data_IF_218817805245
#
_entry.id   IF_218817805245
#
_cell.length_a   1.000
_cell.length_b   1.000
_cell.length_c   1.000
_cell.angle_alpha   90.00
_cell.angle_beta   90.00
_cell.angle_gamma   90.00
#
_symmetry.space_group_name_H-M   'P 1'
#
loop_
_entity.id
_entity.type
_entity.pdbx_description
1 polymer ?
#
# COMPACT_ATOMS: atom_id res chain seq x y z
N UNK A 1 3.37 16.32 -16.96
CA UNK A 1 2.91 14.88 -16.35
C UNK A 1 2.10 14.66 -17.65
N UNK A 2 1.13 14.70 -18.91
CA UNK A 2 0.64 14.22 -19.82
C UNK A 2 1.96 13.44 -20.61
N UNK A 3 3.19 13.78 -20.85
CA UNK A 3 4.37 12.97 -21.69
C UNK A 3 4.48 12.08 -20.80
N UNK A 4 4.41 12.09 -19.41
CA UNK A 4 4.98 10.83 -18.29
C UNK A 4 4.03 9.59 -18.74
N UNK A 5 2.69 10.09 -19.21
CA UNK A 5 1.64 8.66 -18.95
C UNK A 5 1.28 8.61 -20.84
N UNK A 6 1.53 9.45 -21.49
CA UNK A 6 1.17 9.15 -23.32
C UNK A 6 3.07 7.67 -23.30
N UNK A 7 2.72 6.57 -23.59
CA UNK A 7 3.36 5.57 -24.27
C UNK A 7 4.19 6.40 -25.70
N UNK A 8 3.43 6.94 -26.16
CA UNK A 8 4.17 7.15 -27.50
C UNK A 8 5.82 8.70 -27.43
N UNK A 9 4.92 9.45 -26.53
CA UNK A 9 5.72 10.55 -25.80
C UNK A 9 6.63 10.35 -24.70
N UNK A 10 6.90 9.00 -24.46
CA UNK A 10 7.50 8.79 -22.70
C UNK A 10 9.15 9.01 -22.81
N UNK A 11 9.68 8.11 -23.74
CA UNK A 11 10.92 8.63 -24.20
C UNK A 11 11.24 9.51 -23.80
N UNK A 12 10.61 10.48 -25.43
CA UNK A 12 11.42 12.11 -25.57
C UNK A 12 10.93 12.94 -23.59
N UNK A 13 9.76 12.45 -23.09
CA UNK A 13 9.46 13.37 -21.98
C UNK A 13 10.55 12.80 -20.98
N UNK A 14 11.71 11.58 -20.78
CA UNK A 14 12.89 11.65 -19.87
C UNK A 14 13.48 11.92 -20.28
N UNK A 15 14.13 12.13 -21.68
CA UNK A 15 15.22 13.05 -22.32
C UNK A 15 14.91 14.77 -21.87
N UNK A 16 13.52 14.88 -22.15
CA UNK A 16 13.52 16.22 -21.55
C UNK A 16 13.73 16.54 -19.96
N UNK A 17 13.31 16.06 -19.23
CA UNK A 17 12.98 15.74 -17.90
C UNK A 17 14.63 15.73 -17.41
N UNK A 18 15.71 14.72 -18.11
CA UNK A 18 16.81 15.17 -18.14
C UNK A 18 18.22 15.99 -18.40
N UNK A 19 16.88 16.67 -18.96
CA UNK A 19 17.76 17.90 -19.40
C UNK A 19 17.22 19.09 -18.44
N UNK A 20 16.21 18.77 -18.21
CA UNK A 20 15.22 20.02 -17.31
C UNK A 20 16.36 19.97 -15.91
N UNK A 21 16.74 18.59 -15.49
CA UNK A 21 18.13 18.75 -14.55
C UNK A 21 18.98 19.68 -14.28
N UNK A 22 19.86 19.73 -15.39
CA UNK A 22 20.32 21.04 -15.43
C UNK A 22 19.76 22.42 -15.14
N UNK A 23 18.56 22.95 -15.62
CA UNK A 23 18.07 24.63 -15.66
C UNK A 23 17.29 24.46 -14.25
N UNK A 24 17.59 23.19 -13.06
CA UNK A 24 17.13 24.08 -11.50
C UNK A 24 18.43 24.40 -10.99
N UNK A 25 19.71 24.64 -11.76
CA UNK A 25 20.70 25.68 -10.74
C UNK A 25 20.84 26.70 -11.43
N UNK A 26 19.84 27.21 -12.33
CA UNK A 26 19.84 28.43 -13.10
C UNK A 26 19.18 29.92 -11.87
N UNK A 27 20.34 30.81 -11.62
CA UNK A 27 19.63 31.75 -10.65
C UNK A 27 18.17 32.16 -10.73
N UNK A 28 17.22 32.07 -11.62
CA UNK A 28 16.27 32.73 -12.13
C UNK A 28 15.52 31.90 -12.14
N UNK A 29 15.57 30.59 -11.32
CA UNK A 29 14.31 29.71 -11.20
C UNK A 29 14.51 29.75 -9.69
N UNK A 30 13.46 30.19 -8.99
CA UNK A 30 13.64 30.40 -7.51
C UNK A 30 13.47 28.63 -7.36
N UNK A 31 14.84 28.27 -6.75
CA UNK A 31 14.85 26.68 -6.20
C UNK A 31 13.79 26.34 -5.03
N UNK A 32 12.72 26.28 -4.94
CA UNK A 32 12.36 25.02 -3.96
C UNK A 32 13.00 23.90 -3.91
N UNK A 33 13.76 23.63 -2.90
CA UNK A 33 14.83 22.34 -2.99
C UNK A 33 13.82 20.77 -3.34
N UNK A 34 12.95 20.95 -3.17
CA UNK A 34 11.96 20.03 -4.05
C UNK A 34 11.44 19.57 -5.23
N UNK A 35 11.68 20.72 -5.94
CA UNK A 35 12.11 20.75 -7.42
C UNK A 35 12.81 19.29 -7.95
N UNK A 36 14.23 19.49 -7.54
CA UNK A 36 15.26 18.43 -7.67
C UNK A 36 14.35 17.12 -7.12
N UNK A 37 14.21 16.96 -6.11
CA UNK A 37 13.00 15.05 -6.01
C UNK A 37 12.11 15.06 -6.52
N UNK A 38 11.40 15.91 -6.73
CA UNK A 38 10.70 15.26 -7.63
C UNK A 38 10.93 14.83 -9.67
N UNK A 39 11.91 15.61 -9.79
CA UNK A 39 12.46 15.40 -11.38
C UNK A 39 13.39 14.01 -11.26
N UNK A 40 13.83 13.27 -9.83
CA UNK A 40 14.31 12.49 -9.76
C UNK A 40 13.60 11.27 -9.88
N UNK A 41 12.49 11.40 -8.74
CA UNK A 41 10.82 10.42 -8.71
C UNK A 41 10.22 10.19 -10.28
N UNK A 42 10.56 11.34 -11.05
CA UNK A 42 10.11 11.32 -12.57
C UNK A 42 10.84 9.96 -13.57
N UNK A 43 12.39 10.48 -12.53
CA UNK A 43 13.08 9.78 -13.69
C UNK A 43 13.34 8.18 -13.34
N UNK A 44 13.12 8.24 -12.43
CA UNK A 44 13.74 6.49 -11.85
C UNK A 44 12.93 5.12 -11.63
N UNK A 45 11.78 5.44 -12.27
CA UNK A 45 11.16 4.66 -12.57
C UNK A 45 11.51 3.87 -13.68
N UNK A 46 12.14 4.87 -14.94
CA UNK A 46 12.72 4.52 -16.24
C UNK A 46 13.82 3.91 -16.34
N UNK A 47 15.02 4.51 -14.86
CA UNK A 47 16.21 4.67 -14.89
C UNK A 47 16.55 2.73 -13.96
N UNK A 48 15.18 2.12 -13.34
CA UNK A 48 14.92 0.70 -12.79
C UNK A 48 14.91 0.11 -13.77
N UNK A 49 13.87 0.13 -14.78
CA UNK A 49 13.70 -0.30 -16.23
C UNK A 49 14.51 -0.44 -16.41
N UNK A 50 15.91 0.23 -16.99
CA UNK A 50 16.95 0.35 -17.78
C UNK A 50 18.01 0.04 -17.14
N UNK A 51 17.87 -0.72 -15.97
CA UNK A 51 19.24 -0.83 -14.87
C UNK A 51 20.72 -1.71 -15.52
N UNK A 52 19.97 -2.82 -16.11
CA UNK A 52 20.89 -3.99 -16.07
C UNK A 52 21.40 -3.48 -17.94
N UNK A 53 20.93 -2.79 -18.41
CA UNK A 53 21.45 -2.20 -19.93
C UNK A 53 20.99 -0.52 -19.69
N UNK A 54 22.22 -0.03 -19.60
CA UNK A 54 21.59 1.29 -19.10
C UNK A 54 21.41 1.91 -20.23
N UNK A 55 20.84 2.33 -20.40
CA UNK A 55 20.00 3.64 -21.78
C UNK A 55 20.94 4.32 -21.37
N UNK A 56 21.39 5.26 -22.67
CA UNK A 56 22.52 6.56 -22.82
C UNK A 56 21.80 7.71 -21.96
N UNK A 57 20.48 7.94 -22.06
CA UNK A 57 19.45 9.03 -21.31
C UNK A 57 19.60 8.54 -20.05
N UNK A 58 19.52 7.39 -19.28
CA UNK A 58 19.45 7.04 -17.99
C UNK A 58 20.57 7.36 -17.51
N UNK A 59 22.22 7.25 -18.00
CA UNK A 59 23.55 7.68 -17.99
C UNK A 59 23.63 9.14 -17.48
N UNK A 60 22.99 9.41 -18.60
CA UNK A 60 23.18 11.37 -19.27
C UNK A 60 22.26 11.90 -17.69
N UNK A 61 21.40 11.28 -16.78
CA UNK A 61 20.59 11.75 -16.54
C UNK A 61 21.12 11.38 -14.99
N UNK A 62 21.82 10.60 -14.63
CA UNK A 62 21.93 10.48 -13.20
C UNK A 62 23.46 11.38 -12.92
N UNK A 63 24.50 11.27 -14.33
CA UNK A 63 25.58 11.91 -14.40
C UNK A 63 24.78 13.46 -13.84
N UNK A 64 23.50 14.68 -14.37
CA UNK A 64 22.92 15.76 -14.32
C UNK A 64 22.58 15.74 -12.66
N UNK A 65 21.82 14.43 -12.73
CA UNK A 65 21.53 14.71 -11.05
C UNK A 65 22.94 14.90 -10.18
N UNK A 66 23.84 13.95 -10.32
CA UNK A 66 24.90 13.73 -9.19
C UNK A 66 25.61 15.38 -9.21
N UNK A 67 25.56 16.02 -10.39
CA UNK A 67 26.33 17.54 -10.62
C UNK A 67 25.66 18.24 -9.49
N UNK A 68 24.24 18.73 -9.72
CA UNK A 68 23.02 19.32 -9.13
C UNK A 68 23.32 19.16 -7.64
N UNK A 69 23.27 17.81 -7.55
CA UNK A 69 23.62 17.53 -5.46
C UNK A 69 25.09 17.82 -5.09
N UNK A 70 25.63 17.80 -5.97
CA UNK A 70 27.53 18.70 -5.24
C UNK A 70 27.01 20.16 -5.85
N UNK A 71 26.73 20.86 -6.77
CA UNK A 71 26.63 22.14 -6.90
C UNK A 71 25.94 22.98 -6.37
N UNK A 72 24.47 22.27 -5.73
CA UNK A 72 23.61 23.28 -4.81
C UNK A 72 23.69 22.67 -2.78
N UNK A 73 24.24 21.91 -2.52
CA UNK A 73 23.95 21.74 -1.36
C UNK A 73 24.79 22.05 0.02
N UNK A 74 24.81 23.13 0.18
CA UNK A 74 25.98 24.11 1.45
C UNK A 74 26.22 23.27 2.36
N UNK A 75 25.05 21.73 2.86
CA UNK A 75 25.23 21.25 3.89
C UNK A 75 25.26 19.71 3.53
N UNK A 76 25.97 19.47 2.02
CA UNK A 76 26.24 17.71 1.83
C UNK A 76 25.53 17.04 2.44
N UNK A 77 24.26 17.20 2.54
CA UNK A 77 23.34 16.39 2.39
C UNK A 77 23.01 15.26 1.82
N UNK A 78 22.76 15.68 0.45
CA UNK A 78 23.23 15.24 -0.97
C UNK A 78 24.28 14.86 -1.51
N UNK A 79 25.20 14.31 -0.86
CA UNK A 79 26.20 13.89 -1.03
C UNK A 79 26.74 12.14 -0.99
N UNK A 80 25.71 11.89 -0.52
CA UNK A 80 25.02 10.27 -0.54
C UNK A 80 24.43 10.04 -1.69
N UNK A 81 23.51 10.67 -2.38
CA UNK A 81 23.05 11.04 -3.35
C UNK A 81 23.92 10.83 -5.13
N UNK A 82 24.64 11.82 -4.64
CA UNK A 82 25.52 11.74 -5.67
C UNK A 82 26.41 10.85 -5.80
N UNK A 83 26.83 10.38 -5.09
CA UNK A 83 27.59 9.04 -5.03
C UNK A 83 26.49 7.93 -5.27
N UNK A 84 25.72 7.93 -5.12
CA UNK A 84 25.13 6.38 -5.70
C UNK A 84 24.49 6.76 -7.25
N UNK A 85 23.89 7.91 -7.78
CA UNK A 85 23.88 8.56 -8.77
C UNK A 85 25.15 8.13 -9.62
N UNK A 86 26.21 8.55 -9.20
CA UNK A 86 27.95 8.55 -9.83
C UNK A 86 28.20 6.84 -10.58
N UNK A 87 27.56 5.90 -9.29
CA UNK A 87 27.69 4.66 -9.36
C UNK A 87 26.63 4.13 -10.18
N UNK A 88 25.43 4.75 -10.36
CA UNK A 88 24.73 4.52 -11.27
C UNK A 88 25.45 4.69 -12.57
N UNK A 89 25.74 5.95 -13.15
CA UNK A 89 26.33 6.54 -14.35
C UNK A 89 27.31 5.53 -14.91
N UNK A 90 28.26 4.95 -14.10
CA UNK A 90 29.53 4.35 -14.66
C UNK A 90 29.04 2.81 -14.54
N UNK A 91 27.92 2.04 -14.15
CA UNK A 91 27.58 0.56 -13.91
C UNK A 91 28.74 0.23 -13.01
N UNK A 92 28.67 1.09 -12.15
CA UNK A 92 29.73 0.32 -10.60
C UNK A 92 28.91 -0.20 -9.49
N UNK A 93 27.16 0.34 -9.29
CA UNK A 93 26.61 -0.38 -8.25
C UNK A 93 26.20 -1.82 -8.01
N UNK A 94 27.53 -2.24 -7.39
CA UNK A 94 27.51 -3.71 -7.16
C UNK A 94 25.91 -4.43 -6.79
N UNK A 95 24.49 -4.38 -7.43
CA UNK A 95 23.46 -4.81 -6.32
C UNK A 95 22.41 -4.81 -7.07
N UNK A 96 21.48 -4.99 -6.96
CA UNK A 96 19.80 -4.82 -8.36
C UNK A 96 19.21 -3.79 -8.14
N UNK A 97 18.52 -3.80 -9.16
CA UNK A 97 18.05 -1.69 -8.84
C UNK A 97 16.80 -1.78 -8.27
N UNK A 98 16.35 -2.78 -7.56
CA UNK A 98 15.84 -2.82 -6.30
C UNK A 98 16.44 -1.91 -5.29
N UNK A 99 17.52 -2.49 -4.62
CA UNK A 99 18.24 -2.06 -3.58
C UNK A 99 18.62 -0.55 -4.05
N UNK A 100 19.43 0.48 -5.33
CA UNK A 100 19.50 1.11 -5.89
C UNK A 100 18.34 1.82 -5.60
N UNK A 101 17.03 1.86 -6.10
CA UNK A 101 16.22 2.44 -5.66
C UNK A 101 16.01 3.00 -4.27
N UNK A 102 15.79 1.72 -3.59
CA UNK A 102 16.31 1.97 -2.15
C UNK A 102 16.93 2.85 -1.66
N UNK A 103 17.96 2.88 -1.96
CA UNK A 103 19.53 3.46 -1.46
C UNK A 103 18.48 5.31 -2.46
N UNK A 104 18.73 5.11 -3.48
CA UNK A 104 17.87 7.00 -4.02
C UNK A 104 16.73 7.29 -3.11
N UNK A 105 16.00 6.64 -2.88
CA UNK A 105 14.69 6.89 -2.43
C UNK A 105 15.12 7.45 -0.87
N UNK A 106 15.93 6.61 -0.31
CA UNK A 106 15.93 6.81 1.23
C UNK A 106 16.83 8.56 0.99
N UNK A 107 18.08 8.51 0.24
CA UNK A 107 18.52 9.97 0.71
C UNK A 107 17.49 11.14 0.24
N UNK A 108 16.56 10.40 -0.59
CA UNK A 108 15.53 12.18 -0.87
C UNK A 108 14.70 11.93 0.14
N UNK A 109 14.33 10.79 1.14
CA UNK A 109 13.52 10.96 2.34
C UNK A 109 13.98 11.78 2.99
N UNK A 110 15.07 11.24 3.46
CA UNK A 110 16.07 12.13 4.63
C UNK A 110 16.59 13.59 4.30
N UNK A 111 16.21 13.83 3.22
CA UNK A 111 16.05 15.73 2.87
C UNK A 111 14.61 16.18 2.61
N UNK A 112 13.59 15.74 2.32
CA UNK A 112 12.85 15.89 1.73
C UNK A 112 11.41 15.10 2.22
N UNK A 113 11.02 14.76 3.18
CA UNK A 113 10.36 13.63 3.54
C UNK A 113 8.53 13.88 3.55
N UNK A 114 8.71 15.45 3.63
CA UNK A 114 7.38 16.41 3.30
C UNK A 114 6.70 16.38 1.85
N UNK A 115 7.80 16.47 1.12
CA UNK A 115 7.23 16.34 -0.61
C UNK A 115 6.85 14.95 -0.62
N UNK A 116 6.74 14.06 -0.07
CA UNK A 116 6.49 12.72 -0.39
C UNK A 116 5.11 11.75 -0.84
N UNK A 117 4.46 12.96 -0.44
CA UNK A 117 2.56 13.11 -1.10
C UNK A 117 2.60 13.05 -2.70
N UNK A 118 3.22 14.40 -2.96
CA UNK A 118 3.37 14.98 -4.16
C UNK A 118 3.87 13.52 -5.45
N UNK A 119 4.88 13.08 -4.69
CA UNK A 119 5.49 11.69 -5.44
C UNK A 119 4.88 10.46 -5.44
N UNK A 120 4.25 10.08 -4.32
CA UNK A 120 3.28 9.65 -4.44
C UNK A 120 1.86 9.75 -5.23
N UNK A 121 1.50 10.69 -5.36
CA UNK A 121 0.34 11.18 -6.08
C UNK A 121 1.10 10.82 -7.38
N UNK A 122 2.22 11.80 -7.88
CA UNK A 122 2.50 11.50 -9.48
C UNK A 122 3.24 10.17 -9.76
N UNK A 123 3.57 9.41 -9.00
CA UNK A 123 3.64 7.70 -9.63
C UNK A 123 1.95 7.27 -9.35
N UNK A 124 1.01 7.45 -9.09
CA UNK A 124 -0.01 6.52 -8.81
C UNK A 124 -0.85 7.13 -10.36
N UNK A 125 -0.64 8.63 -11.08
CA UNK A 125 -0.83 8.41 -12.28
C UNK A 125 -0.08 8.31 -13.09
N UNK A 126 1.36 7.81 -13.02
CA UNK A 126 1.80 7.08 -13.99
C UNK A 126 1.49 5.95 -13.96
N UNK A 127 1.56 5.03 -12.61
CA UNK A 127 1.06 3.41 -12.87
C UNK A 127 -0.41 3.43 -13.53
N UNK A 128 -1.00 4.09 -13.34
CA UNK A 128 -2.85 4.18 -13.70
C UNK A 128 -2.74 4.64 -15.23
N UNK A 129 -2.01 5.23 -15.45
CA UNK A 129 -1.73 5.48 -17.11
C UNK A 129 -1.06 5.92 -18.18
N UNK A 130 0.28 5.34 -17.12
CA UNK A 130 1.35 4.91 -18.17
C UNK A 130 2.07 3.88 -18.87
N UNK A 131 3.16 4.37 -19.37
CA UNK A 131 3.67 2.60 -20.28
C UNK A 131 3.81 1.35 -18.82
N UNK A 132 2.97 0.32 -19.50
CA UNK A 132 3.00 -0.94 -18.73
C UNK A 132 4.35 -1.48 -17.84
N UNK A 133 5.44 -1.40 -19.10
CA UNK A 133 6.89 -2.00 -18.78
C UNK A 133 7.30 -1.23 -17.25
N UNK A 134 6.60 -0.21 -17.30
CA UNK A 134 7.36 0.47 -16.02
C UNK A 134 6.47 0.38 -14.31
N UNK A 135 5.18 -0.38 -15.07
CA UNK A 135 4.40 -1.02 -13.51
C UNK A 135 5.26 -1.34 -12.37
N UNK A 136 5.98 -2.55 -12.61
CA UNK A 136 6.42 -3.40 -11.72
C UNK A 136 7.81 -2.39 -10.97
N UNK A 137 8.61 -1.36 -11.56
CA UNK A 137 9.38 -0.05 -10.79
C UNK A 137 8.85 0.67 -10.19
N UNK A 138 7.71 0.83 -10.65
CA UNK A 138 6.63 2.00 -9.71
C UNK A 138 5.85 1.49 -8.59
N UNK A 139 5.58 -0.09 -8.53
CA UNK A 139 5.09 -0.84 -7.41
C UNK A 139 6.15 -0.86 -6.37
N UNK A 140 7.44 -1.82 -6.89
CA UNK A 140 8.98 -1.76 -6.10
C UNK A 140 9.24 -0.04 -5.41
N UNK A 141 9.25 0.89 -6.23
CA UNK A 141 9.06 1.95 -5.78
C UNK A 141 8.44 2.38 -4.49
N UNK A 142 6.81 2.00 -4.67
CA UNK A 142 6.06 2.23 -3.53
C UNK A 142 6.92 1.37 -2.38
N UNK A 143 7.02 0.03 -2.66
CA UNK A 143 7.37 -1.08 -1.24
C UNK A 143 8.31 0.03 -1.16
N UNK A 144 9.23 0.93 -1.68
CA UNK A 144 10.53 1.14 -0.95
C UNK A 144 9.71 2.58 -0.08
N UNK A 145 8.60 2.96 -0.75
CA UNK A 145 8.66 4.46 0.42
C UNK A 145 7.66 4.10 0.99
N UNK A 146 6.97 3.46 1.36
CA UNK A 146 6.15 2.53 2.83
C UNK A 146 7.24 2.25 3.75
N UNK A 147 8.14 1.62 3.66
CA UNK A 147 9.22 1.46 4.54
C UNK A 147 9.84 2.38 4.95
N UNK A 148 10.52 3.22 4.26
CA UNK A 148 11.39 4.13 4.50
C UNK A 148 10.75 5.76 5.02
N UNK A 149 9.25 6.11 5.11
CA UNK A 149 8.66 6.90 5.46
C UNK A 149 8.00 6.66 6.77
N UNK A 150 8.33 7.19 8.00
CA UNK A 150 7.95 7.23 9.12
C UNK A 150 7.04 8.11 9.03
N UNK A 151 4.97 7.46 9.37
CA UNK A 151 4.24 8.01 9.59
C UNK A 151 4.18 9.22 10.78
N UNK A 152 5.04 9.42 11.38
CA UNK A 152 5.10 10.83 12.10
C UNK A 152 5.61 11.70 12.16
N UNK A 153 6.23 11.46 10.97
CA UNK A 153 6.90 12.68 9.71
C UNK A 153 6.11 13.27 8.60
N UNK A 154 5.47 12.78 8.48
CA UNK A 154 4.30 13.15 7.34
C UNK A 154 2.69 14.03 8.36
N UNK A 155 2.94 14.97 7.92
CA UNK A 155 1.90 15.95 8.42
C UNK A 155 0.27 15.22 7.46
N UNK A 156 0.46 15.01 6.28
CA UNK A 156 -0.56 14.21 6.21
C UNK A 156 -0.58 12.77 5.71
N UNK A 157 -0.45 11.98 6.90
CA UNK A 157 -0.31 10.15 6.41
C UNK A 157 -1.60 10.06 5.96
N UNK A 158 -2.63 10.26 6.44
CA UNK A 158 -3.90 9.91 6.05
C UNK A 158 -4.21 10.22 4.39
N UNK A 159 -3.30 11.39 3.78
CA UNK A 159 -4.10 11.44 2.62
C UNK A 159 -2.73 10.58 1.71
N UNK A 160 -1.71 10.15 2.37
CA UNK A 160 -0.95 9.13 1.67
C UNK A 160 -1.34 7.77 1.51
N UNK A 161 -1.37 7.19 2.46
CA UNK A 161 -2.11 5.80 3.29
C UNK A 161 -3.27 6.17 2.14
N UNK A 162 -4.40 6.62 2.07
CA UNK A 162 -5.92 6.66 1.19
C UNK A 162 -5.72 6.94 -0.23
N UNK A 163 -4.57 7.21 -0.81
CA UNK A 163 -3.88 7.48 -2.53
C UNK A 163 -3.33 6.47 -2.68
N UNK A 164 -2.37 5.72 -1.82
CA UNK A 164 -1.82 5.03 -2.33
C UNK A 164 -2.30 3.17 -2.57
N UNK A 165 -3.44 3.24 -1.02
CA UNK A 165 -4.16 2.26 -1.29
C UNK A 165 -5.27 1.77 -1.99
N UNK A 166 -5.46 3.03 -2.43
CA UNK A 166 -6.85 3.22 -3.55
C UNK A 166 -6.07 2.86 -4.49
N UNK A 167 -5.43 2.97 -5.44
CA UNK A 167 -4.15 2.78 -6.40
C UNK A 167 -3.71 1.71 -6.50
N UNK A 168 -3.22 0.88 -5.52
CA UNK A 168 -2.57 -0.95 -5.52
C UNK A 168 -4.09 -1.36 -5.18
N UNK A 169 -4.87 -1.38 -4.91
CA UNK A 169 -6.11 -2.17 -5.12
C UNK A 169 -6.37 -2.54 -6.40
N UNK A 170 -6.41 -1.67 -7.21
CA UNK A 170 -6.65 -1.90 -8.73
C UNK A 170 -5.90 -2.77 -9.10
N UNK A 171 -4.84 -3.09 -8.77
CA UNK A 171 -3.27 -3.88 -9.44
C UNK A 171 -3.81 -5.40 -8.50
N UNK A 172 -4.31 -5.52 -7.51
CA UNK A 172 -4.56 -6.97 -6.21
C UNK A 172 -4.73 -7.86 -7.52
N UNK A 173 -6.04 -7.83 -8.47
CA UNK A 173 -6.81 -9.09 -9.00
C UNK A 173 -5.87 -9.26 -10.34
N UNK A 174 -4.56 -8.50 -10.10
CA UNK A 174 -3.73 -8.47 -11.78
C UNK A 174 -2.75 -9.70 -11.17
N UNK A 175 -2.70 -10.71 -11.92
CA UNK A 175 -1.97 -12.02 -11.18
C UNK A 175 -0.20 -11.49 -11.50
N UNK A 176 0.49 -11.42 -12.46
CA UNK A 176 1.83 -10.43 -12.79
C UNK A 176 2.06 -9.52 -11.43
N UNK A 177 1.11 -9.09 -10.88
CA UNK A 177 1.69 -8.01 -9.40
C UNK A 177 0.97 -8.19 -8.40
N UNK A 178 0.01 -9.20 -8.45
CA UNK A 178 -0.57 -9.50 -7.30
C UNK A 178 0.16 -9.61 -5.66
N UNK A 179 1.32 -10.24 -5.75
CA UNK A 179 2.41 -10.41 -4.73
C UNK A 179 3.29 -9.19 -4.04
N UNK A 180 3.73 -8.14 -4.67
CA UNK A 180 4.32 -6.87 -4.49
C UNK A 180 3.00 -6.20 -3.85
N UNK A 181 2.01 -6.15 -4.70
CA UNK A 181 0.85 -5.10 -4.19
C UNK A 181 0.22 -5.92 -2.88
N UNK A 182 0.59 -7.19 -2.82
CA UNK A 182 -0.06 -7.49 -1.29
C UNK A 182 0.57 -7.43 -0.43
N UNK A 183 2.07 -7.73 -0.52
CA UNK A 183 3.30 -7.06 0.28
C UNK A 183 3.59 -5.95 0.61
N UNK A 184 2.98 -4.57 -0.25
CA UNK A 184 2.87 -3.33 0.17
C UNK A 184 1.61 -2.73 0.98
N UNK A 185 0.52 -3.47 0.91
CA UNK A 185 -0.79 -3.15 1.30
C UNK A 185 -0.75 -4.24 2.83
N UNK A 186 -0.03 -4.94 3.28
CA UNK A 186 0.23 -5.83 4.22
C UNK A 186 1.38 -5.07 5.17
N UNK A 187 2.45 -4.09 4.26
CA UNK A 187 3.09 -3.35 5.18
C UNK A 187 2.25 -2.08 5.55
N UNK A 188 1.57 -1.55 4.79
CA UNK A 188 0.98 -0.09 4.84
C UNK A 188 -0.16 -0.48 6.27
N UNK A 189 -1.09 -1.84 6.34
CA UNK A 189 -2.16 -1.81 7.22
C UNK A 189 -1.20 -2.03 8.28
N UNK A 190 0.18 -2.67 8.42
CA UNK A 190 0.99 -3.21 9.72
C UNK A 190 1.26 -1.47 10.03
N UNK A 191 1.94 -0.89 9.51
CA UNK A 191 2.33 0.48 9.91
C UNK A 191 1.12 1.56 10.62
N UNK A 192 0.14 1.26 9.81
CA UNK A 192 -1.34 1.80 10.32
C UNK A 192 -1.98 1.52 11.49
N UNK A 193 -1.63 0.23 11.94
CA UNK A 193 -2.23 -0.11 13.34
C UNK A 193 -1.48 0.23 14.24
N UNK A 194 -2.26 1.47 14.75
CA UNK A 194 -1.73 2.44 16.19
C UNK A 194 -2.52 1.85 17.26
N UNK A 195 -1.85 0.88 17.49
CA UNK A 195 -1.99 0.16 19.27
C UNK A 195 -2.24 1.57 20.66
N UNK A 196 -3.15 2.44 20.10
CA UNK A 196 -3.61 3.18 21.50
C UNK A 196 -4.04 2.21 22.93
N UNK A 197 -2.74 2.00 23.46
CA UNK A 197 -2.21 1.99 24.99
C UNK A 197 -3.43 3.14 25.38
N UNK A 198 -4.87 2.73 26.37
CA UNK A 198 -5.06 3.27 26.90
C UNK A 198 -4.63 4.24 27.31
N UNK A 199 -4.57 5.30 28.24
CA UNK A 199 -3.75 6.48 28.51
C UNK A 199 -4.78 6.35 30.51
N UNK A 200 -3.62 5.44 31.30
CA UNK A 200 -4.10 4.99 32.34
C UNK A 200 -4.54 6.47 33.07
N UNK A 201 -6.27 6.62 33.02
CA UNK A 201 -6.37 8.12 34.01
C UNK A 201 -6.38 7.70 35.51
N UNK A 202 -5.02 8.02 36.12
CA UNK A 202 -4.56 8.16 37.06
C UNK A 202 -5.42 9.24 37.97
N UNK A 203 -6.79 8.55 38.18
CA UNK A 203 -7.44 9.64 38.99
C UNK A 203 -6.89 9.89 40.43
N UNK A 204 -6.09 11.32 41.11
CA UNK A 204 -5.85 11.74 41.57
C UNK A 204 -6.74 11.47 42.99
N UNK A 205 -7.02 10.49 43.28
CA UNK A 205 -7.91 10.10 44.59
C UNK A 205 -7.21 10.02 46.33
N UNK A 206 -6.94 11.70 46.23
CA UNK A 206 -6.12 12.08 47.58
C UNK A 206 -6.17 11.38 48.58
N UNK A 207 -5.43 10.28 49.37
CA UNK A 207 -5.56 9.24 50.92
C UNK A 207 -4.03 9.51 50.78
N UNK A 208 -4.00 10.04 52.26
CA UNK A 208 -2.47 10.19 52.83
C UNK A 208 -2.27 9.13 53.79
N UNK A 209 -1.06 8.37 53.12
CA UNK A 209 -0.27 7.30 54.08
C UNK A 209 0.89 7.64 53.68
N UNK A 210 1.87 7.85 54.88
CA UNK A 210 3.47 8.04 55.11
C UNK A 210 4.11 6.92 54.87
N UNK A 211 5.45 6.77 53.94
CA UNK A 211 5.81 5.30 53.96
C UNK A 211 7.24 4.91 54.98
N UNK A 212 6.71 4.05 55.93
CA UNK A 212 7.37 3.80 57.09
C UNK A 212 7.43 2.19 56.80
N UNK A 213 8.55 1.68 55.86
CA UNK A 213 9.08 0.68 56.07
C UNK A 213 10.81 1.10 55.31
N UNK A 214 11.54 1.39 56.36
CA UNK A 214 12.68 1.50 56.44
C UNK A 214 13.86 1.42 57.67
N UNK A 215 13.07 0.08 58.45
CA UNK A 215 14.06 -0.99 59.49
C UNK A 215 13.62 -1.81 59.51
N UNK A 216 14.39 -2.92 59.32
CA UNK A 216 14.77 -4.31 60.01
C UNK A 216 13.55 -5.58 60.15
N UNK A 217 13.84 -6.51 60.02
CA UNK A 217 12.74 -7.81 60.33
C UNK A 217 12.74 -8.90 59.78
N UNK A 218 13.73 -9.88 60.00
CA UNK A 218 14.24 -11.15 59.41
C UNK A 218 12.47 -11.82 59.08
N UNK A 219 12.92 -13.09 58.69
CA UNK A 219 12.36 -14.25 58.76
C UNK A 219 11.08 -14.53 57.34
N UNK A 220 11.27 -15.49 56.90
CA UNK A 220 10.60 -15.96 55.25
C UNK A 220 8.89 -16.76 55.84
N UNK A 221 8.22 -16.44 55.17
CA UNK A 221 7.72 -17.91 54.44
C UNK A 221 6.95 -17.66 53.21
N UNK A 222 6.38 -18.97 52.33
CA UNK A 222 6.04 -18.48 51.13
C UNK A 222 4.05 -18.29 51.16
N UNK A 223 4.10 -17.85 50.21
CA UNK A 223 2.83 -18.31 49.44
C UNK A 223 3.20 -18.12 47.93
N UNK A 224 2.58 -18.82 46.73
CA UNK A 224 1.79 -18.25 45.57
C UNK A 224 1.30 -17.58 45.27
N UNK A 225 0.87 -16.35 44.46
CA UNK A 225 -0.32 -16.34 44.18
C UNK A 225 -0.31 -15.67 42.56
N UNK A 226 -0.48 -16.34 41.39
CA UNK A 226 -0.53 -15.86 40.45
C UNK A 226 -2.08 -14.61 39.82
N UNK A 227 -1.42 -13.10 40.40
CA UNK A 227 -2.92 -12.60 40.33
C UNK A 227 -2.94 -12.32 38.74
N UNK A 228 -3.83 -13.11 37.75
CA UNK A 228 -4.03 -12.63 37.00
C UNK A 228 -5.57 -11.45 36.69
N UNK A 229 -4.48 -10.34 36.90
CA UNK A 229 -4.99 -9.08 36.68
C UNK A 229 -6.13 -9.06 35.50
N UNK A 230 -7.40 -9.95 35.33
CA UNK A 230 -8.35 -9.67 34.06
C UNK A 230 -8.62 -8.34 33.84
N UNK A 231 -8.86 -8.35 32.44
CA UNK A 231 -9.23 -6.73 32.15
C UNK A 231 -11.12 -6.83 32.99
N UNK A 232 -11.53 -5.51 32.80
CA UNK A 232 -13.09 -5.43 33.31
C UNK A 232 -13.59 -4.67 32.23
N UNK A 233 -13.40 -5.72 31.54
CA UNK A 233 -14.38 -5.54 29.93
C UNK A 233 -15.81 -7.18 29.87
N UNK A 234 -16.67 -6.76 29.05
CA UNK A 234 -17.26 -7.81 28.99
C UNK A 234 -16.39 -8.56 27.99
N UNK A 235 -15.92 -9.76 27.93
CA UNK A 235 -15.76 -10.98 27.10
C UNK A 235 -17.27 -11.19 26.51
N UNK A 236 -17.24 -11.20 25.39
CA UNK A 236 -18.48 -11.53 24.43
C UNK A 236 -18.12 -13.64 24.44
N UNK A 237 -18.66 -14.32 25.61
CA UNK A 237 -18.72 -15.55 25.90
C UNK A 237 -19.51 -16.29 24.62
N UNK A 238 -19.12 -16.57 23.70
CA UNK A 238 -20.30 -17.23 23.00
C UNK A 238 -19.57 -18.80 22.88
N UNK A 239 -20.66 -19.09 23.84
CA UNK A 239 -20.60 -20.92 24.24
C UNK A 239 -21.50 -21.43 22.72
N UNK A 240 -20.69 -21.78 21.91
CA UNK A 240 -20.93 -22.31 21.01
C UNK A 240 -21.54 -24.35 21.44
N UNK A 241 -23.02 -24.28 21.78
CA UNK A 241 -23.12 -25.32 22.23
C UNK A 241 -23.59 -26.38 20.96
N UNK A 242 -22.92 -26.89 20.34
CA UNK A 242 -22.36 -27.39 19.47
C UNK A 242 -23.76 -28.65 19.48
N UNK A 243 -24.23 -29.37 20.65
CA UNK A 243 -25.00 -30.33 21.06
C UNK A 243 -26.33 -30.22 20.62
N UNK A 244 -26.72 -28.69 21.18
CA UNK A 244 -27.77 -28.18 20.46
C UNK A 244 -27.91 -28.32 18.65
N UNK A 245 -26.90 -27.17 18.31
CA UNK A 245 -27.00 -26.97 17.03
C UNK A 245 -27.23 -28.66 16.39
N UNK A 246 -26.39 -29.51 16.75
CA UNK A 246 -26.58 -31.31 16.41
C UNK A 246 -27.98 -32.30 16.75
N UNK A 247 -28.67 -31.66 17.61
CA UNK A 247 -30.12 -31.80 18.00
C UNK A 247 -31.11 -31.37 17.32
N UNK A 248 -31.06 -30.14 17.00
CA UNK A 248 -32.35 -29.27 16.32
C UNK A 248 -31.79 -29.67 14.69
N UNK A 249 -30.84 -30.35 13.96
CA UNK A 249 -30.64 -31.14 12.86
C UNK A 249 -31.52 -32.37 12.55
N UNK A 250 -31.26 -33.06 13.72
CA UNK A 250 -31.53 -34.50 13.92
C UNK A 250 -33.15 -34.38 14.41
N UNK A 251 -33.58 -33.50 14.67
CA UNK A 251 -35.13 -33.57 14.41
C UNK A 251 -35.87 -32.85 13.55
N UNK A 252 -35.60 -32.33 12.25
CA UNK A 252 -35.71 -32.15 11.16
C UNK A 252 -35.77 -33.69 10.38
N UNK A 253 -35.20 -34.56 10.65
CA UNK A 253 -35.08 -35.66 9.85
C UNK A 253 -35.95 -36.85 10.46
N UNK A 254 -36.98 -36.36 11.22
CA UNK A 254 -37.90 -37.48 11.91
C UNK A 254 -39.11 -37.02 11.94
N UNK A 255 -39.60 -35.92 11.23
CA UNK A 255 -41.35 -35.34 11.26
C UNK A 255 -41.75 -35.31 9.70
N UNK A 256 -41.31 -35.84 8.64
CA UNK A 256 -42.28 -35.89 7.81
C UNK A 256 -43.02 -36.91 7.41
N UNK A 257 -43.96 -37.32 8.29
CA UNK A 257 -45.34 -38.07 8.47
C UNK A 257 -46.42 -37.29 8.94
N UNK A 258 -47.81 -37.83 8.56
CA UNK A 258 -49.13 -37.49 9.50
C UNK A 258 -49.22 -36.05 10.26
N UNK A 259 -49.76 -35.12 8.58
CA UNK A 259 -51.47 -34.80 8.75
C UNK A 259 -51.57 -33.97 9.77
N UNK A 260 -51.66 -32.44 9.34
CA UNK A 260 -53.03 -31.41 9.59
C UNK A 260 -53.04 -30.88 10.89
N UNK A 261 -53.44 -29.26 10.66
CA UNK A 261 -54.76 -28.45 11.26
C UNK A 261 -54.19 -27.54 12.89
N UNK A 262 -53.69 -26.95 13.56
CA UNK A 262 -54.38 -25.65 13.05
C UNK A 262 -54.93 -25.10 14.46
N UNK A 263 -55.31 -24.43 15.01
CA UNK A 263 -54.73 -23.05 15.23
C UNK A 263 -54.69 -22.02 16.43
N UNK A 264 -54.46 -20.96 16.99
CA UNK A 264 -54.03 -19.25 15.99
C UNK A 264 -53.38 -18.16 16.66
N UNK A 265 -53.20 -16.97 16.70
CA UNK A 265 -53.50 -15.91 17.14
C UNK A 265 -52.59 -15.63 18.38
N UNK A 266 -52.12 -14.73 18.45
CA UNK A 266 -52.08 -13.04 18.33
C UNK A 266 -50.47 -12.46 17.79
N UNK A 267 -50.73 -11.93 16.61
CA UNK A 267 -50.82 -10.02 16.34
C UNK A 267 -49.51 -9.26 17.05
N UNK A 268 -48.98 -8.39 16.46
CA UNK A 268 -49.18 -6.99 15.52
C UNK A 268 -48.26 -6.55 14.79
N UNK A 269 -48.82 -5.53 13.72
CA UNK A 269 -48.23 -4.78 13.04
C UNK A 269 -46.88 -4.01 13.55
N UNK A 270 -46.30 -3.07 12.43
CA UNK A 270 -46.21 -2.66 11.33
C UNK A 270 -44.96 -3.03 10.90
N UNK A 271 -44.03 -2.16 9.33
CA UNK A 271 -44.86 -1.48 7.79
C UNK A 271 -44.37 -2.58 7.13
N UNK A 272 -45.21 -1.58 5.70
CA UNK A 272 -44.43 -2.07 4.37
C UNK A 272 -43.49 -1.31 3.98
N UNK A 273 -42.98 -0.98 2.96
CA UNK A 273 -43.04 -1.00 1.90
C UNK A 273 -41.79 -2.02 0.68
N UNK A 274 -42.60 -3.21 -0.19
CA UNK A 274 -42.09 -3.82 -1.08
C UNK A 274 -42.60 -2.92 -2.23
N UNK A 275 -42.28 -3.02 -3.47
CA UNK A 275 -42.89 -3.07 -5.11
C UNK A 275 -41.78 -3.59 -5.79
N UNK A 276 -41.37 -5.01 -6.57
CA UNK A 276 -42.52 -5.57 -7.44
C UNK A 276 -42.89 -5.06 -8.64
N UNK A 277 -41.71 -4.99 -9.64
CA UNK A 277 -42.61 -6.53 -10.88
C UNK A 277 -43.36 -6.12 -11.86
N UNK A 278 -43.13 -6.34 -12.87
CA UNK A 278 -43.72 -7.18 -14.20
C UNK A 278 -42.37 -7.50 -15.13
N UNK A 279 -42.26 -8.56 -15.62
CA UNK A 279 -42.88 -10.17 -16.40
C UNK A 279 -43.17 -8.96 -17.84
N UNK A 280 -42.68 -10.03 -18.97
CA UNK A 280 -43.22 -11.22 -19.18
C UNK A 280 -42.72 -12.06 -20.33
N UNK A 281 -42.26 -12.86 -20.92
CA UNK A 281 -41.83 -13.22 -22.44
C UNK A 281 -40.40 -13.04 -22.41
N UNK A 282 -39.66 -14.36 -23.34
CA UNK A 282 -40.37 -15.55 -23.21
C UNK A 282 -39.80 -15.77 -24.97
N UNK A 283 -38.74 -17.25 -25.26
CA UNK A 283 -38.50 -18.06 -25.99
C UNK A 283 -37.54 -18.89 -26.38
N UNK A 284 -38.24 -20.18 -26.38
CA UNK A 284 -36.40 -21.24 -26.74
C UNK A 284 -36.03 -21.15 -28.07
N UNK A 285 -34.84 -21.26 -27.88
CA UNK A 285 -34.12 -21.84 -28.84
C UNK A 285 -32.32 -22.54 -28.66
N UNK A 286 -32.80 -24.06 -29.27
CA UNK A 286 -31.73 -25.01 -28.80
C UNK A 286 -31.04 -25.70 -29.89
N UNK A 287 -29.82 -26.12 -30.18
CA UNK A 287 -29.60 -26.94 -31.41
C UNK A 287 -28.94 -26.02 -32.24
N UNK A 288 -27.26 -25.57 -33.00
CA UNK A 288 -26.98 -27.00 -33.04
C UNK A 288 -25.13 -26.55 -33.13
N UNK A 289 -24.30 -28.03 -33.82
CA UNK A 289 -23.18 -27.59 -33.61
C UNK A 289 -21.91 -28.42 -34.45
N UNK A 290 -20.90 -27.92 -34.68
CA UNK A 290 -19.87 -28.83 -35.51
C UNK A 290 -19.52 -27.94 -37.06
N UNK A 291 -17.81 -27.61 -37.18
CA UNK A 291 -17.25 -27.62 -38.29
C UNK A 291 -16.90 -26.47 -39.29
N UNK A 292 -16.21 -25.94 -39.90
CA UNK A 292 -15.32 -26.74 -40.22
C UNK A 292 -14.09 -26.12 -40.30
N UNK A 293 -13.14 -26.85 -40.64
CA UNK A 293 -11.29 -26.74 -40.95
C UNK A 293 -11.35 -25.95 -42.03
N UNK A 294 -10.81 -24.57 -42.14
CA UNK A 294 -9.63 -24.46 -43.40
C UNK A 294 -9.46 -23.14 -43.82
N UNK A 295 -8.23 -23.02 -44.09
CA UNK A 295 -7.25 -22.45 -44.59
C UNK A 295 -6.11 -22.80 -44.72
N UNK A 296 -5.13 -22.81 -45.18
CA UNK A 296 -3.84 -22.76 -45.54
C UNK A 296 -3.19 -23.05 -46.94
N UNK A 297 -2.32 -22.71 -47.26
CA UNK A 297 -1.34 -22.92 -48.34
C UNK A 297 -2.00 -21.87 -49.48
N UNK A 298 -1.88 -21.27 -50.16
CA UNK A 298 -1.61 -20.66 -51.20
C UNK A 298 -0.55 -19.46 -51.44
N UNK A 299 0.82 -18.79 -52.03
CA UNK A 299 1.54 -19.62 -52.77
C UNK A 299 1.84 -18.82 -53.96
N UNK A 300 3.20 -18.58 -54.03
CA UNK A 300 4.09 -18.07 -55.23
C UNK A 300 3.40 -16.89 -56.09
N UNK A 301 3.73 -15.38 -56.38
CA UNK A 301 4.59 -15.05 -56.99
C UNK A 301 6.11 -14.72 -56.17
#
# INVERSE_FOLDING_TARGET
LKGCTSTVTYESTMILISCLTNMLTSPFVTMNNSSLAINVIALLPYMMYNYDNQHVVCIQAAERIARVCNEHDEKAKLADLATVMSLYAQGKFNSTASQWAKCVLKYLTDVYVQDSINWIRFLCEILDNGPSYLQLSILDIFYHLVTLIDTKMLNDYALFNNELVRTLCKYVNKAEFCNDVTKTLKLLIQRSSTLSTPKHITTNNHYNTTPLSSLMGEVHFFDNHKSSIELPGRTLDIDYNLSQIMNAIKTKDQQNHTTSKSSAIATTMNNRRRHTYVGTTGTNSEIDTSSWKQNAAQSQV
#
